data_IF_513970977008
#
_entry.id   IF_513970977008
#
_cell.length_a   1.000
_cell.length_b   1.000
_cell.length_c   1.000
_cell.angle_alpha   90.00
_cell.angle_beta   90.00
_cell.angle_gamma   90.00
#
_symmetry.space_group_name_H-M   'P 1'
#
loop_
_entity.id
_entity.type
_entity.pdbx_description
1 polymer ?
#
# COMPACT_ATOMS: atom_id res chain seq x y z
N UNK A 1 23.75 4.72 47.97
CA UNK A 1 23.84 5.79 47.06
C UNK A 1 22.88 6.15 47.26
N UNK A 2 22.57 7.62 46.72
CA UNK A 2 21.42 8.27 47.37
C UNK A 2 20.39 7.88 46.20
N UNK A 3 19.06 7.87 46.50
CA UNK A 3 18.12 7.83 45.99
C UNK A 3 17.72 9.23 44.86
N UNK A 4 17.88 9.91 45.66
CA UNK A 4 18.14 11.32 44.67
C UNK A 4 18.94 11.37 43.85
N UNK A 5 20.44 10.71 43.38
CA UNK A 5 21.61 10.87 42.88
C UNK A 5 20.66 9.51 41.73
N UNK A 6 20.18 8.49 41.94
CA UNK A 6 19.75 7.40 41.16
C UNK A 6 18.82 8.31 39.74
N UNK A 7 17.61 8.93 40.99
CA UNK A 7 16.70 9.48 39.82
C UNK A 7 17.17 10.80 38.65
N UNK A 8 18.13 11.55 39.35
CA UNK A 8 18.44 12.61 38.67
C UNK A 8 19.31 11.67 37.31
N UNK A 9 20.26 10.56 37.95
CA UNK A 9 20.63 10.01 36.59
C UNK A 9 20.19 9.26 35.54
N UNK A 10 18.38 9.28 35.95
CA UNK A 10 17.12 8.39 35.54
C UNK A 10 16.79 9.15 34.70
N UNK A 11 17.05 10.87 34.98
CA UNK A 11 16.49 11.50 34.49
C UNK A 11 17.45 12.24 32.94
N UNK A 12 18.48 12.34 33.62
CA UNK A 12 19.41 12.57 32.43
C UNK A 12 19.67 11.88 31.57
N UNK A 13 19.29 10.32 31.66
CA UNK A 13 19.32 9.67 30.60
C UNK A 13 17.90 9.80 29.86
N UNK A 14 16.89 9.82 30.34
CA UNK A 14 15.57 9.85 29.67
C UNK A 14 15.92 11.09 28.61
N UNK A 15 16.53 12.58 29.08
CA UNK A 15 16.23 13.38 28.43
C UNK A 15 17.39 13.59 26.88
N UNK A 16 18.38 12.48 27.69
CA UNK A 16 19.84 12.14 26.52
C UNK A 16 19.32 11.76 25.05
N UNK A 17 18.21 10.97 25.56
CA UNK A 17 18.28 10.40 24.48
C UNK A 17 16.72 10.68 23.33
N UNK A 18 16.65 12.01 23.57
CA UNK A 18 16.12 12.66 22.45
C UNK A 18 17.36 14.01 22.32
N UNK A 19 17.78 13.18 21.03
CA UNK A 19 18.81 14.00 20.17
C UNK A 19 18.23 13.89 19.22
N UNK A 20 17.77 14.59 18.55
CA UNK A 20 17.00 14.54 17.27
C UNK A 20 18.02 14.86 16.45
N UNK A 21 18.57 13.39 15.93
CA UNK A 21 19.32 12.99 14.65
C UNK A 21 18.49 13.69 13.06
N UNK A 22 19.10 14.86 13.55
CA UNK A 22 19.18 15.18 11.67
C UNK A 22 19.33 14.61 10.73
N UNK A 23 17.91 13.45 10.79
CA UNK A 23 18.29 12.40 9.26
C UNK A 23 17.82 14.05 8.06
N UNK A 24 18.39 14.29 7.05
CA UNK A 24 18.24 14.79 6.23
C UNK A 24 17.04 14.04 5.31
N UNK A 25 15.96 14.41 5.47
CA UNK A 25 14.66 13.71 4.99
C UNK A 25 14.40 14.24 3.77
N UNK A 26 14.25 13.22 2.82
CA UNK A 26 14.07 12.84 1.40
C UNK A 26 13.14 11.71 0.84
N UNK A 27 12.04 12.45 0.02
CA UNK A 27 11.35 11.75 -0.77
C UNK A 27 11.63 11.77 -2.30
N UNK A 28 11.61 10.27 -2.80
CA UNK A 28 11.88 10.31 -4.20
C UNK A 28 10.85 9.07 -4.52
N UNK A 29 9.73 9.33 -5.49
CA UNK A 29 8.70 8.28 -5.80
C UNK A 29 7.89 8.42 -7.30
N UNK A 30 7.60 7.48 -7.82
CA UNK A 30 6.26 8.11 -9.37
C UNK A 30 5.18 8.05 -8.39
N UNK A 31 4.14 8.93 -8.30
CA UNK A 31 2.90 9.11 -8.76
C UNK A 31 1.99 7.91 -8.84
N UNK A 32 0.51 7.77 -8.50
CA UNK A 32 -0.62 7.12 -8.93
C UNK A 32 -0.66 7.02 -10.45
N UNK A 33 -0.63 7.94 -10.94
CA UNK A 33 -0.81 8.54 -12.41
C UNK A 33 0.20 7.86 -13.41
N UNK A 34 1.43 7.96 -13.16
CA UNK A 34 2.54 6.96 -13.76
C UNK A 34 2.49 6.07 -13.56
N UNK A 35 2.55 5.33 -12.62
CA UNK A 35 2.32 3.92 -11.96
C UNK A 35 1.37 3.40 -12.38
N UNK A 36 0.07 3.79 -12.42
CA UNK A 36 -1.45 3.75 -13.26
C UNK A 36 -1.30 3.37 -14.86
N UNK A 37 0.30 3.79 -15.70
CA UNK A 37 0.43 3.85 -16.74
C UNK A 37 1.14 3.23 -16.59
N UNK A 38 1.80 2.79 -16.08
CA UNK A 38 3.56 1.61 -16.16
C UNK A 38 2.83 0.59 -15.70
N UNK A 39 2.21 0.13 -14.64
CA UNK A 39 1.78 -1.10 -14.22
C UNK A 39 0.37 -1.63 -14.04
N UNK A 40 -0.57 -0.66 -14.71
CA UNK A 40 -1.85 -0.07 -14.45
C UNK A 40 -2.75 -0.63 -13.11
N UNK A 41 -1.74 -0.23 -11.81
CA UNK A 41 -2.38 -0.20 -10.62
C UNK A 41 -2.31 1.42 -10.15
N UNK A 42 -3.46 1.66 -9.21
CA UNK A 42 -3.67 2.40 -8.14
C UNK A 42 -3.06 2.66 -6.98
N UNK A 43 -1.78 3.06 -7.40
CA UNK A 43 -0.52 3.28 -5.95
C UNK A 43 0.53 3.97 -6.26
N UNK A 44 1.25 4.82 -5.02
CA UNK A 44 2.42 5.13 -5.68
C UNK A 44 3.60 4.19 -5.32
N UNK A 45 4.65 4.52 -5.74
CA UNK A 45 5.81 3.53 -6.02
C UNK A 45 6.83 4.40 -5.26
N UNK A 46 7.46 4.49 -3.75
CA UNK A 46 8.22 5.39 -3.70
C UNK A 46 9.32 4.51 -3.37
N UNK A 47 10.74 5.12 -4.09
CA UNK A 47 12.41 4.82 -3.75
C UNK A 47 13.26 5.19 -2.75
N UNK A 48 12.57 6.23 -2.07
CA UNK A 48 13.19 6.52 -1.02
C UNK A 48 11.58 7.59 -0.40
N UNK A 49 11.48 6.65 1.02
CA UNK A 49 10.42 7.30 1.76
C UNK A 49 10.65 7.79 3.22
N UNK A 50 10.95 9.71 3.42
CA UNK A 50 11.35 9.85 4.70
C UNK A 50 12.68 9.55 4.84
N UNK A 51 13.47 9.74 3.72
CA UNK A 51 14.72 8.74 3.75
C UNK A 51 15.55 8.02 4.21
N UNK A 52 14.73 7.09 3.78
CA UNK A 52 14.40 5.51 4.11
C UNK A 52 14.51 5.16 2.95
N UNK A 53 15.66 4.73 2.54
CA UNK A 53 15.89 3.68 1.10
C UNK A 53 14.95 2.62 0.51
N UNK A 54 13.99 2.21 -0.36
CA UNK A 54 13.62 1.32 -0.58
C UNK A 54 14.21 -0.12 -1.67
N UNK A 55 14.87 -0.91 -0.67
CA UNK A 55 16.30 -1.26 -1.62
C UNK A 55 14.71 -2.40 -3.14
N UNK A 56 13.34 -3.12 -2.27
CA UNK A 56 12.87 -3.87 -3.05
C UNK A 56 12.55 -2.95 -4.37
N UNK A 57 12.34 -1.81 -4.29
CA UNK A 57 11.86 -0.79 -5.86
C UNK A 57 12.40 -0.39 -6.67
N UNK A 58 14.42 -0.59 -5.75
CA UNK A 58 15.39 -0.14 -6.76
C UNK A 58 15.60 -1.46 -7.69
N UNK A 59 15.64 -2.72 -7.08
CA UNK A 59 16.07 -4.05 -7.50
C UNK A 59 14.83 -4.15 -8.77
N UNK A 60 13.71 -3.57 -8.83
CA UNK A 60 13.18 -3.89 -9.55
C UNK A 60 12.82 -3.52 -10.58
N UNK A 61 12.53 -4.10 -11.97
CA UNK A 61 12.90 -3.92 -13.30
C UNK A 61 11.81 -3.60 -13.51
N UNK A 62 11.13 -2.39 -13.61
CA UNK A 62 9.72 -2.07 -14.71
C UNK A 62 10.15 -1.97 -16.18
N UNK A 63 9.07 -2.94 -16.89
CA UNK A 63 9.36 -2.46 -18.26
C UNK A 63 8.21 -1.11 -18.85
N UNK A 64 9.17 -0.31 -19.79
CA UNK A 64 8.49 0.57 -20.28
C UNK A 64 8.28 0.42 -21.70
N UNK A 65 7.12 0.94 -22.07
CA UNK A 65 6.25 0.03 -23.25
C UNK A 65 7.42 1.70 -24.31
N UNK A 66 6.73 0.80 -25.91
CA UNK A 66 7.45 2.06 -26.90
C UNK A 66 6.37 3.52 -26.92
N UNK A 67 5.25 3.15 -26.24
CA UNK A 67 4.57 4.67 -26.46
C UNK A 67 4.66 5.25 -25.54
N UNK A 68 5.41 5.50 -24.74
CA UNK A 68 6.03 5.94 -23.05
C UNK A 68 7.23 6.69 -23.39
N UNK A 69 6.89 7.97 -24.08
CA UNK A 69 8.62 8.54 -24.49
C UNK A 69 9.07 9.50 -23.08
N UNK A 70 8.19 9.73 -22.20
CA UNK A 70 8.43 10.16 -20.97
C UNK A 70 8.63 9.71 -19.51
N UNK A 71 9.06 9.35 -18.38
CA UNK A 71 8.96 9.16 -17.32
C UNK A 71 9.08 10.11 -16.48
N UNK A 72 7.94 10.03 -15.36
CA UNK A 72 7.88 10.86 -14.43
C UNK A 72 8.31 10.55 -12.88
N UNK A 73 9.29 11.74 -12.13
CA UNK A 73 9.76 11.26 -11.23
C UNK A 73 9.15 12.22 -10.04
N UNK A 74 8.79 12.27 -8.87
CA UNK A 74 8.79 13.13 -7.84
C UNK A 74 9.39 12.73 -6.88
N UNK A 75 10.11 14.09 -6.26
CA UNK A 75 10.87 14.33 -5.18
C UNK A 75 10.98 15.74 -4.10
N UNK A 76 11.47 15.36 -3.27
CA UNK A 76 11.21 16.03 -1.68
C UNK A 76 12.28 16.53 -0.81
N UNK A 77 12.72 17.51 -0.91
CA UNK A 77 13.62 17.43 0.62
C UNK A 77 13.07 18.04 1.97
N UNK A 78 12.63 16.71 2.49
CA UNK A 78 12.20 17.60 3.75
C UNK A 78 12.87 17.93 4.97
N UNK A 79 13.85 17.99 4.67
CA UNK A 79 14.89 18.25 5.37
C UNK A 79 15.38 20.08 5.59
N UNK A 80 16.08 20.65 6.37
CA UNK A 80 16.14 21.87 6.40
C UNK A 80 17.51 21.84 5.98
N UNK A 81 18.39 20.98 5.98
CA UNK A 81 19.75 21.21 5.21
C UNK A 81 19.49 20.88 3.27
N UNK A 82 19.69 21.91 2.33
CA UNK A 82 19.89 21.66 1.13
C UNK A 82 20.86 20.42 0.51
N UNK A 83 20.39 19.08 -0.30
CA UNK A 83 20.74 18.28 -0.79
C UNK A 83 21.10 18.68 -1.79
N UNK A 84 22.41 18.42 -2.35
CA UNK A 84 23.47 18.35 -3.88
C UNK A 84 22.79 17.39 -4.52
N UNK A 85 22.35 17.07 -5.61
CA UNK A 85 21.72 15.91 -6.46
C UNK A 85 22.76 15.92 -7.40
N UNK A 86 23.10 14.75 -8.33
CA UNK A 86 23.78 14.79 -9.75
C UNK A 86 22.89 13.90 -10.40
N UNK A 87 22.39 14.03 -11.18
CA UNK A 87 21.91 12.89 -11.97
C UNK A 87 22.58 12.51 -13.53
N UNK A 88 22.45 11.08 -13.70
CA UNK A 88 23.00 10.32 -15.12
C UNK A 88 22.06 9.52 -15.66
N UNK A 89 22.00 9.49 -16.99
CA UNK A 89 21.74 8.63 -17.33
C UNK A 89 22.40 7.01 -18.10
N UNK A 90 22.51 6.19 -18.29
CA UNK A 90 23.03 5.18 -18.57
C UNK A 90 22.24 3.99 -19.46
N UNK A 91 22.51 3.96 -20.54
CA UNK A 91 21.59 2.87 -21.41
C UNK A 91 22.10 2.18 -22.66
N UNK A 92 22.13 1.04 -22.81
CA UNK A 92 23.34 -0.19 -23.15
C UNK A 92 22.52 -0.09 -25.20
N UNK A 93 21.84 -0.21 -25.38
CA UNK A 93 21.45 -0.26 -27.17
C UNK A 93 20.79 1.41 -27.58
N UNK A 94 21.86 2.53 -27.00
CA UNK A 94 21.94 3.85 -27.82
C UNK A 94 21.05 4.42 -28.94
N UNK A 95 21.51 3.11 -29.81
CA UNK A 95 20.65 3.49 -31.50
C UNK A 95 19.13 3.58 -31.60
N UNK A 96 18.60 2.61 -30.56
CA UNK A 96 17.30 2.92 -30.43
C UNK A 96 16.64 3.89 -30.14
N UNK A 97 17.56 4.80 -29.67
CA UNK A 97 16.69 6.29 -29.40
C UNK A 97 16.94 7.31 -30.17
N UNK A 98 15.87 8.10 -29.99
CA UNK A 98 16.48 9.59 -30.81
C UNK A 98 16.87 10.43 -29.92
N UNK A 99 16.74 10.87 -28.48
CA UNK A 99 17.68 11.68 -27.85
C UNK A 99 17.46 10.71 -26.41
N UNK A 100 17.99 11.24 -25.62
CA UNK A 100 17.96 10.73 -24.14
C UNK A 100 18.11 12.29 -22.93
N UNK A 101 17.23 12.86 -22.68
CA UNK A 101 17.59 13.83 -21.98
C UNK A 101 16.06 14.52 -20.47
N UNK A 102 16.97 15.48 -19.75
CA UNK A 102 15.82 15.43 -18.35
C UNK A 102 15.44 16.68 -18.29
N UNK A 103 14.03 17.30 -18.01
CA UNK A 103 13.61 18.47 -17.76
C UNK A 103 14.53 19.45 -16.40
N UNK A 104 15.13 18.73 -16.38
CA UNK A 104 16.35 19.49 -15.00
C UNK A 104 17.93 19.53 -15.35
N UNK A 105 18.84 19.99 -15.02
CA UNK A 105 20.16 20.22 -14.79
C UNK A 105 20.46 18.56 -14.44
N UNK A 106 21.97 18.44 -14.85
CA UNK A 106 22.48 17.18 -14.50
C UNK A 106 23.01 17.47 -12.83
N UNK A 107 23.11 18.26 -12.84
CA UNK A 107 23.39 19.03 -11.19
C UNK A 107 23.01 20.20 -10.34
N UNK A 108 22.40 19.80 -9.38
CA UNK A 108 21.44 21.16 -8.54
C UNK A 108 20.72 20.66 -7.31
N UNK A 109 19.99 21.63 -6.57
CA UNK A 109 20.09 21.38 -5.25
C UNK A 109 18.41 20.47 -5.73
N UNK A 110 18.25 19.82 -4.63
CA UNK A 110 16.74 18.98 -4.62
C UNK A 110 15.60 20.21 -4.01
N UNK A 111 14.53 20.41 -4.76
CA UNK A 111 13.25 21.33 -3.75
C UNK A 111 13.05 20.84 -3.12
N UNK A 112 12.68 21.90 -1.91
CA UNK A 112 12.09 21.70 -0.73
C UNK A 112 10.42 21.71 -0.88
N UNK A 113 9.80 22.18 -1.99
CA UNK A 113 8.54 22.23 -2.14
C UNK A 113 8.68 20.33 -3.18
N UNK A 114 7.22 19.83 -3.41
CA UNK A 114 7.44 19.01 -4.07
C UNK A 114 7.55 19.26 -5.16
N UNK A 115 8.25 19.03 -6.32
CA UNK A 115 8.35 18.89 -7.74
C UNK A 115 8.36 17.28 -8.43
N UNK A 116 8.15 17.89 -9.52
CA UNK A 116 8.34 16.09 -10.48
C UNK A 116 8.91 16.93 -11.44
N UNK A 117 10.01 15.58 -12.22
CA UNK A 117 10.49 15.98 -13.14
C UNK A 117 11.02 14.67 -14.10
N UNK A 118 11.00 15.26 -15.16
CA UNK A 118 11.11 13.91 -16.45
C UNK A 118 11.99 13.27 -17.00
N UNK A 119 12.23 12.17 -17.64
CA UNK A 119 13.10 11.62 -18.21
C UNK A 119 12.46 11.10 -19.46
N UNK A 120 12.93 12.34 -20.65
CA UNK A 120 12.78 11.66 -21.98
C UNK A 120 13.33 10.59 -22.53
N UNK A 121 12.91 9.38 -22.90
CA UNK A 121 13.47 8.64 -23.46
C UNK A 121 12.56 8.17 -25.22
N UNK A 122 12.34 8.66 -25.89
CA UNK A 122 11.97 8.51 -26.98
C UNK A 122 12.46 7.47 -28.07
N UNK A 123 11.55 6.32 -28.40
CA UNK A 123 12.28 5.29 -29.44
C UNK A 123 12.64 5.86 -30.29
N UNK A 124 13.34 5.80 -31.43
CA UNK A 124 13.55 6.04 -32.54
C UNK A 124 12.82 5.52 -33.72
N UNK A 125 12.49 4.35 -33.83
CA UNK A 125 11.17 3.40 -34.23
C UNK A 125 11.76 2.79 -35.73
N UNK A 126 13.14 2.75 -35.83
CA UNK A 126 13.85 2.18 -36.59
C UNK A 126 14.31 0.31 -36.30
N UNK A 127 14.14 0.58 -34.82
CA UNK A 127 14.91 -1.02 -34.57
C UNK A 127 14.04 -1.18 -33.10
N UNK A 128 13.69 -2.55 -33.23
CA UNK A 128 12.94 -3.61 -32.06
C UNK A 128 13.94 -4.04 -31.30
N UNK A 129 14.09 -3.59 -30.39
CA UNK A 129 14.55 -3.85 -28.49
C UNK A 129 14.18 -3.60 -27.82
N UNK A 130 14.78 -4.58 -26.65
CA UNK A 130 14.59 -3.94 -25.49
C UNK A 130 16.19 -3.35 -24.41
N UNK A 131 16.08 -2.35 -24.62
CA UNK A 131 16.99 -1.57 -23.82
C UNK A 131 16.81 -1.37 -22.38
N UNK A 132 17.93 -1.72 -21.19
CA UNK A 132 18.10 -2.10 -20.20
C UNK A 132 18.46 -0.24 -19.99
N UNK A 133 17.59 0.57 -18.80
CA UNK A 133 18.14 1.84 -18.48
C UNK A 133 17.99 1.96 -17.38
N UNK A 134 19.82 2.44 -17.24
CA UNK A 134 19.93 2.79 -15.79
C UNK A 134 20.10 4.50 -15.63
N UNK A 135 19.06 4.90 -14.41
CA UNK A 135 18.94 5.76 -13.95
C UNK A 135 19.57 5.75 -12.37
N UNK A 136 20.69 6.64 -12.65
CA UNK A 136 21.59 7.12 -11.32
C UNK A 136 21.36 8.61 -10.93
N UNK A 137 20.84 8.39 -9.54
CA UNK A 137 20.81 9.69 -9.08
C UNK A 137 21.67 9.74 -7.48
N UNK A 138 22.85 10.43 -7.31
CA UNK A 138 23.65 10.83 -6.47
C UNK A 138 22.49 12.07 -5.74
N UNK A 139 22.69 11.46 -4.78
CA UNK A 139 22.28 12.75 -3.57
C UNK A 139 23.62 13.07 -2.13
N UNK A 140 24.15 14.07 -2.10
CA UNK A 140 24.83 14.39 -1.20
C UNK A 140 24.09 14.05 0.67
N UNK A 141 24.08 13.58 0.71
CA UNK A 141 23.66 13.56 2.30
C UNK A 141 24.96 13.12 2.96
N UNK A 142 24.81 14.51 4.25
CA UNK A 142 25.15 14.08 5.32
C UNK A 142 25.17 13.25 6.20
N UNK A 143 26.30 12.15 6.37
CA UNK A 143 27.66 12.14 6.59
C UNK A 143 28.11 11.06 5.13
N UNK A 144 26.88 10.51 4.65
CA UNK A 144 27.10 9.34 3.66
C UNK A 144 26.76 9.72 1.76
N UNK A 145 27.50 10.02 0.77
CA UNK A 145 26.32 10.18 -0.33
C UNK A 145 25.64 8.57 -0.46
N UNK A 146 24.09 9.12 -0.86
CA UNK A 146 23.24 7.78 -1.32
C UNK A 146 23.52 8.07 -2.90
N UNK A 147 23.54 6.83 -3.46
CA UNK A 147 23.28 6.43 -4.93
C UNK A 147 22.34 6.07 -5.03
N UNK A 148 21.17 6.30 -5.50
CA UNK A 148 20.21 5.58 -6.09
C UNK A 148 19.98 5.08 -7.58
N UNK A 149 20.25 3.68 -7.97
CA UNK A 149 20.40 2.99 -9.28
C UNK A 149 18.52 3.03 -9.67
N UNK A 150 18.03 3.21 -9.75
CA UNK A 150 16.79 3.01 -11.12
C UNK A 150 17.12 2.14 -12.23
N UNK A 151 16.76 0.81 -11.85
CA UNK A 151 16.97 0.14 -13.60
C UNK A 151 15.18 0.30 -14.39
N UNK A 152 15.36 0.49 -15.90
CA UNK A 152 14.38 0.43 -16.22
C UNK A 152 14.57 -0.58 -17.39
N UNK A 153 13.44 -1.40 -17.93
CA UNK A 153 13.69 -1.94 -19.57
C UNK A 153 12.75 -1.61 -20.53
N UNK A 154 13.48 -0.25 -21.02
CA UNK A 154 12.09 0.27 -22.13
C UNK A 154 12.65 -0.47 -23.49
N UNK A 155 11.58 -0.88 -23.79
CA UNK A 155 10.68 -1.52 -24.94
C UNK A 155 10.77 -0.63 -26.35
N UNK A 156 11.54 -0.49 -27.71
CA UNK A 156 11.62 0.07 -28.49
C UNK A 156 11.19 -1.22 -29.56
N UNK A 157 9.72 -0.09 -30.08
CA UNK A 157 9.51 -1.27 -31.64
C UNK A 157 10.05 -0.73 -32.91
N UNK A 158 10.08 -1.37 -33.87
CA UNK A 158 9.90 -0.61 -35.36
C UNK A 158 8.81 -0.24 -35.47
N UNK A 159 8.80 1.16 -36.08
CA UNK A 159 7.48 1.43 -37.36
C UNK A 159 7.78 0.74 -38.28
N UNK A 160 6.69 -0.18 -38.43
CA UNK A 160 6.61 -0.50 -39.81
C UNK A 160 5.35 0.61 -40.24
N UNK A 161 6.12 1.25 -41.61
CA UNK A 161 5.13 1.82 -42.18
C UNK A 161 4.39 1.33 -43.46
N UNK A 162 3.83 0.82 -42.93
CA UNK A 162 2.41 0.29 -43.44
C UNK A 162 1.71 1.44 -43.25
N UNK A 163 1.62 2.55 -44.58
CA UNK A 163 1.11 3.52 -45.60
C UNK A 163 -0.35 2.55 -45.63
N UNK A 164 -1.49 2.43 -44.63
CA UNK A 164 -2.57 2.01 -45.06
C UNK A 164 -3.48 2.12 -44.10
N UNK A 165 -3.97 3.29 -44.29
CA UNK A 165 -5.68 3.03 -44.07
C UNK A 165 -6.03 3.01 -42.26
N UNK A 166 -6.41 4.45 -41.60
CA UNK A 166 -7.13 3.92 -40.62
C UNK A 166 -8.52 2.82 -40.35
N UNK A 167 -7.81 1.91 -39.44
CA UNK A 167 -8.92 1.04 -38.97
C UNK A 167 -8.66 1.90 -37.49
N UNK A 168 -9.77 2.60 -37.48
CA UNK A 168 -10.24 2.84 -35.99
C UNK A 168 -10.91 1.69 -35.19
N UNK A 169 -10.37 1.31 -34.60
CA UNK A 169 -10.53 -0.27 -33.89
C UNK A 169 -11.30 0.34 -32.92
N UNK A 170 -12.85 0.86 -32.98
CA UNK A 170 -13.01 1.53 -31.56
C UNK A 170 -13.34 0.13 -30.41
N UNK A 171 -12.28 0.20 -29.65
CA UNK A 171 -12.23 -0.80 -28.37
C UNK A 171 -13.53 -0.38 -27.88
N UNK A 172 -14.82 -1.11 -27.86
CA UNK A 172 -15.87 -0.76 -26.96
C UNK A 172 -15.47 -1.73 -25.62
N UNK A 173 -15.29 -0.20 -25.01
CA UNK A 173 -15.50 -0.72 -23.36
C UNK A 173 -16.27 -1.65 -22.83
N UNK A 174 -16.59 -3.37 -23.11
CA UNK A 174 -17.31 -3.78 -21.93
C UNK A 174 -17.46 -3.21 -20.71
N UNK A 175 -18.68 -2.66 -20.43
CA UNK A 175 -18.89 -2.07 -18.75
C UNK A 175 -19.04 -3.27 -18.33
N UNK A 176 -18.25 -4.06 -17.40
CA UNK A 176 -18.79 -5.32 -16.82
C UNK A 176 -20.19 -5.17 -15.59
N UNK A 177 -20.89 -4.92 -16.34
CA UNK A 177 -22.43 -4.76 -16.02
C UNK A 177 -22.81 -5.98 -14.99
N UNK A 178 -22.22 -6.95 -14.64
CA UNK A 178 -22.17 -8.02 -13.68
C UNK A 178 -21.72 -7.16 -12.01
N UNK A 179 -20.74 -5.83 -12.11
CA UNK A 179 -20.65 -5.27 -10.55
C UNK A 179 -22.43 -4.68 -10.34
N UNK A 180 -22.77 -4.25 -10.70
CA UNK A 180 -23.92 -3.40 -10.92
C UNK A 180 -25.29 -4.00 -10.53
N UNK A 181 -25.30 -5.44 -11.06
CA UNK A 181 -26.08 -6.78 -10.53
C UNK A 181 -25.52 -7.17 -8.96
N UNK A 182 -24.49 -7.39 -9.05
CA UNK A 182 -24.19 -7.73 -7.72
C UNK A 182 -24.78 -6.46 -5.94
N UNK A 183 -24.38 -5.41 -6.76
CA UNK A 183 -25.24 -4.17 -5.78
C UNK A 183 -26.38 -4.06 -5.92
N UNK A 184 -27.30 -4.47 -6.84
CA UNK A 184 -28.44 -4.23 -6.52
C UNK A 184 -28.71 -5.85 -5.86
N UNK A 185 -28.56 -6.72 -6.05
CA UNK A 185 -28.75 -7.98 -5.40
C UNK A 185 -28.85 -8.14 -3.87
N UNK A 186 -27.27 -7.46 -3.42
CA UNK A 186 -27.48 -7.10 -1.96
C UNK A 186 -27.69 -6.05 -1.64
N UNK A 187 -28.45 -4.76 -1.98
CA UNK A 187 -29.10 -3.87 -1.72
C UNK A 187 -30.36 -4.78 -1.13
N UNK A 188 -31.24 -5.45 -2.28
CA UNK A 188 -32.61 -6.35 -1.60
C UNK A 188 -32.15 -7.38 -1.20
N UNK A 189 -31.45 -8.31 -0.97
CA UNK A 189 -30.94 -9.00 0.25
C UNK A 189 -31.23 -8.32 1.48
N UNK A 190 -30.63 -6.90 1.71
CA UNK A 190 -30.40 -6.13 3.13
C UNK A 190 -31.98 -5.89 3.32
N UNK A 191 -32.46 -5.45 2.55
CA UNK A 191 -34.14 -4.71 2.38
C UNK A 191 -35.29 -6.10 3.01
N UNK A 192 -34.94 -6.84 2.11
CA UNK A 192 -36.07 -8.35 2.48
C UNK A 192 -35.94 -8.55 4.20
N UNK A 193 -34.29 -8.50 4.64
CA UNK A 193 -33.72 -9.01 5.90
C UNK A 193 -34.23 -8.65 7.12
N UNK A 194 -34.25 -7.21 6.35
CA UNK A 194 -34.51 -5.91 7.84
C UNK A 194 -36.16 -5.70 7.84
N UNK A 195 -36.78 -5.97 6.47
CA UNK A 195 -38.84 -6.09 6.80
C UNK A 195 -39.17 -7.38 7.42
N UNK A 196 -38.43 -8.40 7.15
CA UNK A 196 -38.56 -9.98 7.55
C UNK A 196 -38.47 -9.54 9.38
N UNK A 197 -36.75 -9.11 9.96
CA UNK A 197 -37.06 -8.66 11.72
C UNK A 197 -37.72 -7.55 11.91
N UNK A 198 -38.47 -6.80 11.20
CA UNK A 198 -39.40 -5.69 11.57
C UNK A 198 -40.51 -6.59 11.82
N UNK A 199 -40.97 -7.36 11.12
CA UNK A 199 -42.55 -8.05 10.99
C UNK A 199 -42.54 -8.90 12.15
N UNK A 200 -40.81 -9.75 12.46
CA UNK A 200 -40.96 -10.55 13.63
C UNK A 200 -41.53 -9.67 14.97
N UNK A 201 -40.51 -8.62 15.10
CA UNK A 201 -40.35 -8.19 16.16
C UNK A 201 -41.88 -7.44 16.54
N UNK A 202 -42.85 -7.00 15.51
CA UNK A 202 -43.92 -6.47 15.73
C UNK A 202 -45.05 -7.43 15.93
N UNK A 203 -44.82 -9.28 15.27
CA UNK A 203 -45.43 -10.28 16.06
C UNK A 203 -44.97 -10.42 17.49
N UNK A 204 -43.80 -10.48 17.80
CA UNK A 204 -43.55 -10.07 19.29
C UNK A 204 -43.76 -9.35 20.00
N UNK A 205 -43.99 -8.36 19.54
CA UNK A 205 -44.55 -7.42 20.53
C UNK A 205 -46.08 -7.57 20.65
N UNK A 206 -46.70 -8.11 19.56
CA UNK A 206 -48.40 -8.43 19.59
C UNK A 206 -48.54 -9.51 20.29
N UNK A 207 -47.64 -10.47 20.80
CA UNK A 207 -47.98 -11.08 22.10
C UNK A 207 -47.51 -11.10 23.47
N UNK A 208 -46.88 -9.54 23.52
CA UNK A 208 -47.07 -8.74 24.94
C UNK A 208 -48.18 -8.04 24.60
N UNK A 209 -49.30 -8.01 25.33
CA UNK A 209 -50.10 -7.33 25.85
C UNK A 209 -50.54 -6.26 26.58
N UNK A 210 -50.68 -5.39 26.24
CA UNK A 210 -50.70 -3.55 26.80
C UNK A 210 -51.08 -3.83 27.95
N UNK A 211 -50.19 -3.31 28.65
CA UNK A 211 -50.62 -2.38 30.12
C UNK A 211 -50.18 -1.13 30.45
N UNK A 212 -50.63 -0.10 30.12
CA UNK A 212 -50.84 0.97 30.62
C UNK A 212 -49.51 1.91 31.20
N UNK A 213 -49.48 3.62 30.15
CA UNK A 213 -48.83 4.18 30.21
C UNK A 213 -49.07 4.83 31.81
N UNK A 214 -47.76 5.48 32.47
CA UNK A 214 -47.78 6.93 32.80
C UNK A 214 -46.33 7.91 32.90
N UNK A 215 -45.85 8.46 32.55
CA UNK A 215 -44.47 9.54 32.87
C UNK A 215 -44.89 10.89 34.00
N UNK A 216 -44.13 11.75 34.07
CA UNK A 216 -42.66 11.19 34.90
C UNK A 216 -42.85 12.05 36.16
N UNK A 217 -41.94 11.38 37.56
CA UNK A 217 -41.95 12.58 38.47
C UNK A 217 -40.33 11.86 39.46
N UNK A 218 -39.80 12.86 39.48
CA UNK A 218 -38.76 13.26 39.82
C UNK A 218 -37.78 12.87 40.97
N UNK A 219 -36.60 12.58 40.85
CA UNK A 219 -35.22 13.10 41.65
C UNK A 219 -35.61 12.31 43.51
N UNK A 220 -34.53 11.40 43.63
CA UNK A 220 -33.52 11.68 44.51
C UNK A 220 -32.96 10.39 45.04
N UNK A 221 -31.48 10.29 45.18
CA UNK A 221 -30.45 10.54 46.47
C UNK A 221 -30.58 9.24 47.16
N UNK A 222 -29.34 8.58 47.16
CA UNK A 222 -28.37 7.93 48.45
C UNK A 222 -28.88 7.06 48.98
N UNK A 223 -28.45 6.28 48.72
CA UNK A 223 -27.07 5.31 49.43
C UNK A 223 -27.68 4.10 50.66
N UNK A 224 -26.79 3.57 50.51
CA UNK A 224 -26.20 2.43 51.82
C UNK A 224 -27.07 1.18 52.89
N UNK A 225 -26.86 0.44 52.34
CA UNK A 225 -27.43 -0.99 53.36
C UNK A 225 -27.78 -0.98 54.65
N UNK A 226 -27.87 -2.33 55.21
CA UNK A 226 -27.53 -3.02 56.39
C UNK A 226 -27.12 -4.01 56.33
N UNK A 227 -26.34 -4.77 57.08
CA UNK A 227 -25.39 -6.09 57.35
C UNK A 227 -26.45 -6.98 58.41
N UNK A 228 -26.48 -8.35 58.09
CA UNK A 228 -25.50 -9.49 59.22
C UNK A 228 -25.19 -10.32 58.52
N UNK A 229 -23.98 -11.40 58.33
CA UNK A 229 -23.38 -12.14 58.55
C UNK A 229 -24.07 -13.23 59.38
N UNK A 230 -23.12 -14.85 58.82
CA UNK A 230 -22.51 -15.81 59.74
C UNK A 230 -21.69 -16.89 58.23
N UNK A 231 -20.70 -17.28 58.85
CA UNK A 231 -19.74 -17.92 58.14
C UNK A 231 -19.61 -19.26 58.35
N UNK A 232 -18.37 -19.93 58.32
CA UNK A 232 -18.05 -20.90 56.73
C UNK A 232 -18.07 -22.22 57.40
N UNK A 233 -18.27 -23.26 56.09
CA UNK A 233 -17.15 -24.74 56.10
C UNK A 233 -17.67 -25.31 54.90
N UNK A 234 -17.08 -25.87 54.08
CA UNK A 234 -15.60 -26.69 53.91
C UNK A 234 -15.31 -26.75 52.10
N UNK A 235 -13.82 -26.85 52.11
CA UNK A 235 -13.02 -27.60 51.52
C UNK A 235 -12.89 -28.02 50.10
N UNK A 236 -12.24 -28.03 49.57
CA UNK A 236 -11.69 -28.97 48.21
C UNK A 236 -12.69 -29.18 47.26
N UNK A 237 -11.80 -29.13 45.39
CA UNK A 237 -10.44 -29.48 44.97
C UNK A 237 -11.40 -30.05 43.73
N UNK A 238 -10.27 -29.13 42.26
CA UNK A 238 -9.50 -29.81 41.55
C UNK A 238 -10.60 -30.35 40.46
N UNK A 239 -10.27 -30.20 38.81
CA UNK A 239 -10.23 -31.24 38.09
C UNK A 239 -11.67 -31.38 37.04
N UNK A 240 -11.56 -31.27 35.50
CA UNK A 240 -10.77 -31.61 34.77
C UNK A 240 -10.98 -31.31 33.40
N UNK A 241 -10.08 -31.16 32.51
CA UNK A 241 -9.89 -31.39 31.08
C UNK A 241 -11.01 -32.16 30.28
N UNK A 242 -11.95 -32.22 29.52
CA UNK A 242 -11.95 -33.46 28.56
C UNK A 242 -11.89 -32.31 26.72
N UNK A 243 -11.08 -32.89 26.06
CA UNK A 243 -10.70 -32.71 24.57
C UNK A 243 -11.89 -33.92 24.14
N UNK A 244 -12.05 -33.94 22.95
CA UNK A 244 -12.92 -35.39 22.48
C UNK A 244 -12.72 -35.28 21.29
N UNK A 245 -12.07 -35.75 19.78
CA UNK A 245 -10.82 -36.51 19.16
C UNK A 245 -11.33 -36.53 17.57
N UNK A 246 -10.10 -36.34 17.08
CA UNK A 246 -9.72 -36.51 15.84
C UNK A 246 -10.59 -38.24 15.59
N UNK A 247 -10.60 -37.97 13.96
CA UNK A 247 -11.47 -39.40 13.41
C UNK A 247 -10.52 -39.10 12.01
N UNK A 248 -10.18 -40.24 12.12
CA UNK A 248 -8.88 -40.89 10.24
C UNK A 248 -9.76 -41.46 9.65
N UNK A 249 -9.43 -41.51 8.76
CA UNK A 249 -9.59 -42.09 7.42
C UNK A 249 -10.49 -43.29 6.65
N UNK A 250 -11.13 -42.11 5.59
CA UNK A 250 -10.86 -43.22 4.82
C UNK A 250 -10.77 -43.17 3.02
N UNK A 251 -10.36 -44.35 2.20
CA UNK A 251 -8.86 -44.04 1.79
C UNK A 251 -9.34 -43.59 0.17
N UNK A 252 -8.45 -43.22 -0.72
CA UNK A 252 -8.87 -42.80 -2.16
C UNK A 252 -9.09 -44.36 -3.02
N UNK A 253 -9.52 -44.64 -4.17
CA UNK A 253 -8.41 -44.54 -5.12
C UNK A 253 -8.41 -43.58 -6.28
N UNK A 254 -7.57 -42.92 -6.80
CA UNK A 254 -7.02 -43.00 -8.35
C UNK A 254 -7.92 -42.19 -9.89
N UNK A 255 -6.88 -40.85 -10.00
CA UNK A 255 -6.90 -40.64 -10.94
C UNK A 255 -5.85 -39.89 -11.28
N UNK A 256 -4.86 -40.85 -12.40
CA UNK A 256 -3.54 -40.77 -12.70
C UNK A 256 -3.11 -40.26 -13.61
N UNK A 257 -2.99 -38.50 -14.16
CA UNK A 257 -2.45 -37.75 -14.75
C UNK A 257 -0.77 -37.97 -15.34
N UNK A 258 -0.58 -38.26 -16.35
CA UNK A 258 0.47 -38.60 -17.01
C UNK A 258 1.00 -37.88 -17.71
N UNK A 259 2.46 -37.27 -17.38
CA UNK A 259 3.12 -36.61 -18.03
C UNK A 259 3.69 -37.44 -19.45
N UNK A 260 3.61 -36.67 -21.02
CA UNK A 260 4.23 -36.88 -22.19
C UNK A 260 5.21 -35.44 -22.50
N UNK A 261 6.77 -35.99 -22.17
CA UNK A 261 7.41 -35.23 -23.11
C UNK A 261 7.23 -35.40 -24.77
N UNK A 262 7.34 -34.48 -25.03
CA UNK A 262 7.82 -34.66 -26.39
C UNK A 262 9.15 -33.90 -27.16
N UNK A 263 9.82 -34.62 -27.57
CA UNK A 263 11.38 -34.00 -28.44
C UNK A 263 10.46 -33.31 -29.76
#
# INVERSE_FOLDING_TARGET
MNTNVIQCILLFLLTTSFVPISNGMLNIFINSEEVQKLLGLDAELYYVRNGVINQHALNFVIPVSSKIDSLHFTWQNLGNLALQYNVNLDVQQREAFEGLDFNISKTGLVPTNEQTFSIHMPCKGFLSSESDVLISINIALIPIPVALKIRRKKICMKIENTLNTQAVDAVTIRTSSVKIFYYAAVCAGILAATSIMCIAGVYIRNKQPTTADEPPTNQSFTSFLPTTIRNPTTSSSYSSFRRMPSYSLIEEPLLRCKWSNYI
#
